data_IF_759652755327
#
_entry.id   IF_759652755327
#
_cell.length_a   1.000
_cell.length_b   1.000
_cell.length_c   1.000
_cell.angle_alpha   90.00
_cell.angle_beta   90.00
_cell.angle_gamma   90.00
#
_symmetry.space_group_name_H-M   'P 1'
#
loop_
_entity.id
_entity.type
_entity.pdbx_description
1 polymer ?
#
# COMPACT_ATOMS: atom_id res chain seq x y z
N UNK A 1 -12.08 -15.70 -27.48
CA UNK A 1 -11.99 -15.98 -26.07
C UNK A 1 -12.88 -14.45 -25.89
N UNK A 2 -13.62 -13.94 -25.11
CA UNK A 2 -14.45 -12.94 -24.64
C UNK A 2 -12.87 -12.15 -23.46
N UNK A 3 -12.80 -10.85 -23.61
CA UNK A 3 -11.92 -10.40 -22.47
C UNK A 3 -12.26 -10.53 -21.20
N UNK A 4 -11.53 -11.04 -20.26
CA UNK A 4 -11.75 -11.01 -19.05
C UNK A 4 -12.09 -9.68 -18.10
N UNK A 5 -13.59 -9.79 -17.50
CA UNK A 5 -14.65 -8.79 -17.29
C UNK A 5 -13.87 -8.75 -15.68
N UNK A 6 -13.81 -7.61 -14.84
CA UNK A 6 -13.79 -7.36 -13.32
C UNK A 6 -12.64 -7.24 -12.82
N UNK A 7 -12.42 -6.50 -11.36
CA UNK A 7 -11.29 -5.91 -11.32
C UNK A 7 -9.84 -7.24 -11.12
N UNK A 8 -9.83 -8.28 -10.98
CA UNK A 8 -8.72 -8.98 -11.33
C UNK A 8 -7.75 -8.89 -12.33
N UNK A 9 -8.52 -7.63 -13.74
CA UNK A 9 -7.37 -7.50 -14.86
C UNK A 9 -6.65 -6.71 -14.27
N UNK A 10 -6.94 -5.72 -13.64
CA UNK A 10 -6.29 -4.71 -12.84
C UNK A 10 -4.65 -4.67 -12.31
N UNK A 11 -4.40 -4.00 -12.45
CA UNK A 11 -2.51 -3.90 -11.65
C UNK A 11 -3.25 -3.63 -10.38
N UNK A 12 -2.58 -4.85 -9.47
CA UNK A 12 -3.19 -5.44 -8.13
C UNK A 12 -2.15 -5.06 -7.44
N UNK A 13 -1.89 -4.21 -6.04
CA UNK A 13 -1.32 -4.08 -5.56
C UNK A 13 -2.01 -4.55 -3.65
N UNK A 14 -3.09 -4.66 -4.09
CA UNK A 14 -4.16 -5.37 -2.38
C UNK A 14 -3.41 -6.99 -2.05
N UNK A 15 -3.26 -6.89 -0.65
CA UNK A 15 -2.93 -8.19 -0.15
C UNK A 15 -1.02 -8.45 -1.06
N UNK A 16 -0.26 -6.87 -1.25
CA UNK A 16 0.52 -7.79 -1.34
C UNK A 16 0.84 -8.28 -2.49
N UNK A 17 -0.02 -8.56 -3.64
CA UNK A 17 0.39 -9.38 -4.93
C UNK A 17 1.19 -9.33 -5.90
N UNK A 18 1.15 -8.04 -5.92
CA UNK A 18 2.20 -7.31 -7.00
C UNK A 18 3.29 -7.28 -6.27
N UNK A 19 4.03 -7.18 -5.10
CA UNK A 19 5.10 -6.83 -4.55
C UNK A 19 5.32 -8.54 -4.04
N UNK A 20 5.24 -9.51 -3.31
CA UNK A 20 5.44 -10.63 -3.19
C UNK A 20 5.85 -11.31 -4.58
N UNK A 21 5.25 -11.12 -5.73
CA UNK A 21 5.68 -11.45 -7.27
C UNK A 21 6.96 -10.80 -7.63
N UNK A 22 7.42 -9.49 -7.38
CA UNK A 22 8.29 -8.50 -7.32
C UNK A 22 10.13 -9.28 -6.56
N UNK A 23 9.19 -9.13 -5.00
CA UNK A 23 10.42 -10.18 -3.77
C UNK A 23 10.37 -11.18 -4.39
N UNK A 24 10.19 -12.53 -5.17
CA UNK A 24 10.38 -13.83 -5.56
C UNK A 24 11.37 -13.32 -6.63
N UNK A 25 10.90 -12.41 -8.08
CA UNK A 25 11.65 -12.62 -8.87
C UNK A 25 13.08 -12.03 -8.93
N UNK A 26 13.35 -10.99 -7.26
CA UNK A 26 14.51 -9.86 -6.37
C UNK A 26 15.32 -11.90 -6.70
N UNK A 27 14.84 -12.47 -5.54
CA UNK A 27 15.46 -13.75 -5.15
C UNK A 27 15.91 -14.23 -6.27
N UNK A 28 15.07 -14.71 -7.32
CA UNK A 28 15.33 -15.56 -8.45
C UNK A 28 16.77 -14.79 -9.53
N UNK A 29 16.39 -13.75 -9.39
CA UNK A 29 17.17 -12.44 -10.51
C UNK A 29 19.07 -12.60 -9.60
N UNK A 30 18.98 -12.90 -8.34
CA UNK A 30 20.14 -12.63 -7.34
C UNK A 30 20.50 -13.75 -7.45
N UNK A 31 19.99 -15.14 -7.73
CA UNK A 31 20.58 -16.61 -7.57
C UNK A 31 20.61 -16.72 -6.17
N UNK A 32 19.40 -16.34 -5.57
CA UNK A 32 19.28 -16.73 -3.66
C UNK A 32 18.67 -18.25 -3.96
N UNK A 33 18.94 -18.63 -2.59
CA UNK A 33 18.54 -20.17 -2.39
C UNK A 33 16.80 -19.90 -2.30
N UNK A 34 16.46 -20.81 -2.55
CA UNK A 34 16.45 -22.01 -3.27
C UNK A 34 16.62 -21.71 -4.87
N UNK A 35 17.04 -21.04 -5.47
CA UNK A 35 16.95 -20.35 -6.85
C UNK A 35 18.39 -20.37 -7.44
N UNK A 36 19.60 -21.17 -7.07
CA UNK A 36 21.27 -20.96 -7.45
C UNK A 36 21.15 -22.20 -8.66
N UNK A 37 20.12 -23.09 -8.73
CA UNK A 37 20.18 -23.74 -9.88
C UNK A 37 20.02 -23.59 -11.11
N UNK A 38 18.91 -22.06 -10.88
CA UNK A 38 18.71 -21.57 -12.23
C UNK A 38 19.62 -21.22 -12.96
N UNK A 39 19.43 -20.96 -14.36
CA UNK A 39 20.40 -20.81 -15.58
C UNK A 39 20.53 -19.11 -15.77
N UNK A 40 22.03 -18.26 -16.06
CA UNK A 40 21.62 -16.77 -15.79
C UNK A 40 20.74 -16.09 -16.96
N UNK A 41 20.36 -17.11 -17.62
CA UNK A 41 18.96 -16.72 -18.65
C UNK A 41 17.98 -16.65 -18.13
N UNK A 42 17.58 -17.47 -16.77
CA UNK A 42 16.38 -17.14 -16.38
C UNK A 42 16.67 -16.14 -15.14
N UNK A 43 17.84 -15.68 -14.78
CA UNK A 43 17.94 -14.18 -13.97
C UNK A 43 17.92 -13.29 -14.61
N UNK A 44 17.79 -12.96 -15.69
CA UNK A 44 18.21 -12.18 -16.55
C UNK A 44 16.36 -11.84 -16.95
N UNK A 45 16.21 -12.57 -17.18
CA UNK A 45 14.59 -12.67 -17.39
C UNK A 45 14.12 -12.11 -16.05
N UNK A 46 13.93 -12.57 -14.94
CA UNK A 46 13.50 -11.76 -13.65
C UNK A 46 14.29 -10.65 -13.72
N UNK A 47 15.12 -9.56 -14.08
CA UNK A 47 15.75 -8.66 -13.83
C UNK A 47 14.99 -7.68 -14.83
N UNK A 48 15.07 -8.13 -16.26
CA UNK A 48 13.94 -7.47 -16.82
C UNK A 48 12.46 -7.43 -16.19
N UNK A 49 11.93 -8.44 -15.70
CA UNK A 49 10.47 -8.51 -15.39
C UNK A 49 10.60 -7.25 -14.17
N UNK A 50 11.43 -7.57 -13.21
CA UNK A 50 11.83 -6.28 -12.20
C UNK A 50 11.87 -4.76 -12.67
N UNK A 51 12.33 -4.88 -14.09
CA UNK A 51 12.63 -3.21 -14.65
C UNK A 51 11.38 -2.68 -14.79
N UNK A 52 10.21 -4.00 -15.41
CA UNK A 52 9.00 -3.31 -15.67
C UNK A 52 8.19 -3.03 -14.84
N UNK A 53 8.38 -3.68 -13.56
CA UNK A 53 7.30 -3.98 -12.86
C UNK A 53 7.63 -2.46 -11.69
N UNK A 54 9.03 -2.31 -11.83
CA UNK A 54 8.95 -0.84 -11.10
C UNK A 54 8.84 0.15 -12.03
N UNK A 55 8.80 0.19 -13.32
CA UNK A 55 8.02 1.22 -14.57
C UNK A 55 6.87 1.41 -14.18
N UNK A 56 5.94 0.40 -14.49
CA UNK A 56 4.91 0.58 -13.66
C UNK A 56 4.57 0.67 -12.01
N UNK A 57 5.09 0.92 -11.25
CA UNK A 57 5.29 0.86 -9.81
C UNK A 57 5.54 2.65 -10.01
N UNK A 58 6.06 3.34 -10.80
CA UNK A 58 6.60 4.34 -10.70
C UNK A 58 4.99 5.33 -11.73
N UNK A 59 4.92 4.53 -12.73
CA UNK A 59 3.29 4.90 -13.60
C UNK A 59 2.27 4.87 -12.73
N UNK A 60 2.30 4.25 -11.96
CA UNK A 60 0.68 4.16 -10.55
C UNK A 60 0.94 4.92 -9.82
N UNK A 61 1.44 5.43 -9.36
CA UNK A 61 1.98 6.84 -8.28
C UNK A 61 0.90 7.89 -8.57
N UNK A 62 0.29 8.39 -7.66
CA UNK A 62 -0.72 9.16 -7.35
C UNK A 62 -0.26 10.35 -6.99
N UNK A 63 -0.56 11.40 -7.88
CA UNK A 63 -0.09 12.57 -7.35
C UNK A 63 -1.42 13.63 -7.36
N UNK A 64 -1.30 14.31 -6.10
CA UNK A 64 -2.50 14.74 -5.44
C UNK A 64 -1.97 16.65 -5.74
N UNK A 65 -2.28 17.35 -6.31
CA UNK A 65 -1.79 18.55 -6.55
C UNK A 65 -0.76 19.50 -7.40
N UNK A 66 -0.41 18.32 -8.59
CA UNK A 66 0.52 18.50 -8.85
C UNK A 66 2.19 17.23 -8.31
N UNK A 67 1.77 17.27 -6.75
CA UNK A 67 3.05 16.69 -6.15
C UNK A 67 2.75 14.84 -6.23
N UNK A 68 3.79 14.18 -6.34
CA UNK A 68 3.33 12.43 -6.14
C UNK A 68 3.11 12.18 -4.14
N UNK A 69 2.28 11.06 -4.15
CA UNK A 69 1.89 10.74 -3.24
C UNK A 69 2.46 8.93 -3.08
N UNK A 70 1.39 8.65 -2.77
CA UNK A 70 1.35 7.06 -2.80
C UNK A 70 0.34 6.37 -3.84
N UNK A 71 0.38 4.92 -3.31
CA UNK A 71 -0.81 4.13 -4.19
C UNK A 71 -1.93 3.91 -4.23
N UNK A 72 -2.99 3.47 -5.01
CA UNK A 72 -3.73 2.81 -4.67
C UNK A 72 -3.82 1.50 -4.58
N UNK A 73 -4.71 0.58 -3.83
CA UNK A 73 -4.69 -0.92 -3.54
C UNK A 73 -4.90 -1.65 -5.06
N UNK A 74 -5.39 -0.81 -5.80
CA UNK A 74 -5.43 -1.35 -7.55
C UNK A 74 -5.56 -0.04 -8.54
N UNK A 75 -4.97 -0.59 -10.01
CA UNK A 75 -5.26 0.55 -10.79
C UNK A 75 -5.45 -0.16 -12.04
N UNK A 76 -6.07 0.79 -12.88
CA UNK A 76 -6.67 0.26 -14.13
C UNK A 76 -5.17 0.47 -15.11
N UNK A 77 -5.59 -0.89 -15.96
CA UNK A 77 -4.33 -1.47 -16.22
C UNK A 77 -3.90 -0.68 -17.36
N UNK A 78 -4.86 -0.05 -17.95
CA UNK A 78 -4.38 1.09 -19.44
C UNK A 78 -3.94 2.61 -19.00
N UNK A 79 -5.07 3.37 -18.10
CA UNK A 79 -4.39 4.42 -17.66
C UNK A 79 -3.40 4.67 -16.54
N UNK A 80 -3.35 3.62 -15.93
CA UNK A 80 -2.60 3.48 -14.69
C UNK A 80 -3.69 4.67 -13.28
N UNK A 81 -4.94 4.71 -13.57
CA UNK A 81 -5.81 5.42 -12.64
C UNK A 81 -5.73 4.76 -11.24
N UNK A 82 -6.44 5.52 -10.49
CA UNK A 82 -6.55 4.58 -9.33
C UNK A 82 -8.25 4.02 -9.79
N UNK A 83 -7.99 2.76 -9.25
CA UNK A 83 -9.55 2.43 -9.66
C UNK A 83 -10.46 1.12 -8.66
N UNK A 84 -11.84 1.21 -8.93
CA UNK A 84 -12.16 0.47 -7.63
C UNK A 84 -12.14 -1.31 -8.25
N UNK A 85 -12.40 -1.75 -6.51
CA UNK A 85 -12.13 -3.02 -7.06
C UNK A 85 -13.41 -3.93 -6.39
N UNK A 86 -13.49 -4.35 -5.07
CA UNK A 86 -14.60 -4.61 -4.26
C UNK A 86 -15.76 -3.93 -3.97
N UNK A 87 -16.90 -4.18 -3.36
CA UNK A 87 -18.04 -2.63 -3.37
C UNK A 87 -17.28 -1.62 -2.54
N UNK A 88 -16.61 -1.72 -1.37
CA UNK A 88 -15.78 -1.41 -0.21
C UNK A 88 -14.16 -0.74 -0.30
N UNK A 89 -14.19 -1.20 -1.49
CA UNK A 89 -12.56 -0.83 -2.11
C UNK A 89 -12.84 0.25 -3.20
N UNK A 90 -12.78 1.30 -2.86
CA UNK A 90 -12.91 2.65 -3.61
C UNK A 90 -11.32 3.43 -3.94
N UNK A 91 -11.74 3.70 -5.52
CA UNK A 91 -10.00 4.59 -5.46
C UNK A 91 -9.98 5.38 -4.55
N UNK A 92 -8.86 4.82 -3.96
CA UNK A 92 -8.46 5.72 -2.63
C UNK A 92 -6.54 5.51 -3.00
N UNK A 93 -5.69 6.57 -1.79
CA UNK A 93 -4.67 6.32 -1.53
C UNK A 93 -4.61 5.40 -0.73
N UNK A 94 -3.35 4.23 -0.53
CA UNK A 94 -3.40 3.22 0.49
C UNK A 94 -2.53 2.96 1.27
N UNK A 95 -3.21 3.21 2.41
CA UNK A 95 -1.40 3.05 3.72
C UNK A 95 -0.68 2.09 3.90
N UNK A 96 -1.81 1.09 3.56
CA UNK A 96 -0.84 -0.29 3.88
C UNK A 96 -0.42 -0.88 2.60
N UNK A 97 -0.88 -0.88 1.27
CA UNK A 97 -0.02 -1.19 0.03
C UNK A 97 1.09 -0.30 -0.29
N UNK A 98 0.94 1.31 0.13
CA UNK A 98 1.72 2.09 -0.01
C UNK A 98 3.23 1.55 0.71
N UNK A 99 3.06 1.02 1.82
CA UNK A 99 4.27 1.11 2.81
C UNK A 99 5.29 -0.04 2.40
N UNK A 100 4.22 -1.29 1.66
CA UNK A 100 5.38 -2.35 1.31
C UNK A 100 5.83 -2.04 -0.29
N UNK A 101 5.25 -1.54 -0.91
CA UNK A 101 5.75 -1.06 -2.44
C UNK A 101 6.87 0.48 -2.17
N UNK A 102 6.55 1.10 -1.23
CA UNK A 102 7.89 1.73 -1.05
C UNK A 102 8.68 1.20 -0.23
N UNK A 103 8.70 0.69 0.61
CA UNK A 103 10.38 -0.56 1.52
C UNK A 103 10.39 -1.50 0.15
N UNK A 104 9.65 -1.80 -1.00
CA UNK A 104 10.83 -2.89 -2.11
C UNK A 104 11.18 -1.83 -2.78
N UNK A 105 11.04 -0.69 -3.39
CA UNK A 105 11.59 0.45 -3.91
C UNK A 105 12.97 0.60 -3.31
N UNK A 106 13.08 1.03 -1.69
CA UNK A 106 13.85 1.71 -1.17
C UNK A 106 15.11 0.30 -1.11
N UNK A 107 14.65 -0.88 -1.18
CA UNK A 107 15.61 -2.26 -1.47
C UNK A 107 16.41 -2.52 -2.86
N UNK A 108 15.74 -1.83 -3.75
CA UNK A 108 16.31 -1.92 -5.30
C UNK A 108 17.88 -0.96 -4.90
N UNK A 109 19.10 -1.77 -5.58
CA UNK A 109 20.45 -1.57 -6.20
C UNK A 109 20.19 -0.43 -7.06
N UNK A 110 21.13 0.61 -6.53
CA UNK A 110 21.06 1.90 -7.44
C UNK A 110 20.31 2.23 -7.77
N UNK A 111 19.04 2.92 -7.08
CA UNK A 111 17.97 3.36 -7.72
C UNK A 111 18.30 4.92 -8.43
N UNK A 112 17.49 4.96 -9.35
CA UNK A 112 17.73 6.10 -10.45
C UNK A 112 16.47 7.14 -9.25
N UNK A 113 17.19 8.77 -10.28
CA UNK A 113 16.67 9.58 -9.82
C UNK A 113 15.23 9.94 -9.35
N UNK A 114 14.46 9.16 -10.00
CA UNK A 114 12.66 8.93 -10.20
C UNK A 114 12.19 8.34 -8.96
N UNK A 115 13.26 6.93 -8.82
CA UNK A 115 12.94 6.30 -7.75
C UNK A 115 13.17 6.96 -6.85
N UNK A 116 14.36 7.59 -6.50
CA UNK A 116 14.39 8.28 -5.51
C UNK A 116 13.62 9.05 -4.93
N UNK A 117 12.97 9.93 -6.05
CA UNK A 117 11.87 10.94 -5.75
C UNK A 117 10.70 10.85 -5.13
N UNK A 118 10.58 9.31 -6.11
CA UNK A 118 8.99 8.56 -5.21
C UNK A 118 9.38 7.52 -4.06
N UNK A 119 10.19 7.69 -3.51
CA UNK A 119 10.32 7.03 -2.40
C UNK A 119 10.16 8.21 -0.85
N UNK A 120 11.33 9.25 -1.62
CA UNK A 120 11.01 10.64 -0.63
C UNK A 120 9.57 10.98 -0.57
N UNK A 121 8.75 11.63 -1.92
CA UNK A 121 7.57 11.46 -1.99
C UNK A 121 6.21 10.96 -1.29
N UNK A 122 6.59 9.74 -1.09
CA UNK A 122 6.05 8.70 -0.59
C UNK A 122 5.77 8.83 0.84
N UNK A 123 7.25 9.11 1.42
CA UNK A 123 7.52 8.94 2.97
C UNK A 123 7.13 10.48 3.60
N UNK A 124 7.19 11.31 2.80
CA UNK A 124 6.59 12.80 3.01
C UNK A 124 4.88 12.73 3.08
N UNK A 125 4.77 12.04 2.20
CA UNK A 125 2.94 11.68 2.60
C UNK A 125 2.81 10.70 3.37
N UNK A 126 3.49 9.80 3.77
CA UNK A 126 3.05 9.24 5.13
C UNK A 126 3.40 10.15 6.35
N UNK A 127 4.37 10.85 6.43
CA UNK A 127 4.45 12.02 7.62
C UNK A 127 2.92 12.45 7.85
N UNK A 128 2.88 13.57 6.86
CA UNK A 128 1.28 14.36 6.83
C UNK A 128 -0.09 13.61 6.67
N UNK A 129 0.12 12.43 7.00
CA UNK A 129 -1.25 11.41 6.88
C UNK A 129 -1.19 10.88 8.00
N UNK A 130 0.04 10.97 9.16
CA UNK A 130 -0.41 10.34 10.50
C UNK A 130 -1.76 10.73 11.02
N UNK A 131 -2.41 9.79 11.80
CA UNK A 131 -3.34 9.69 12.68
C UNK A 131 -3.14 9.87 14.19
N UNK A 132 -2.87 10.86 14.59
CA UNK A 132 -2.00 10.40 15.93
C UNK A 132 -3.44 10.95 17.28
N UNK A 133 -3.26 10.48 18.49
CA UNK A 133 -3.84 10.68 19.47
C UNK A 133 -5.29 9.35 19.26
N UNK A 134 -5.25 8.32 18.97
CA UNK A 134 -6.16 7.54 18.85
C UNK A 134 -5.45 5.80 18.83
N UNK A 135 -6.22 5.15 19.39
CA UNK A 135 -6.20 3.73 19.30
C UNK A 135 -7.24 2.69 18.68
N UNK A 136 -6.87 1.84 18.45
CA UNK A 136 -8.39 0.81 17.90
C UNK A 136 -8.32 0.12 19.34
N UNK A 137 -9.82 0.13 20.20
CA UNK A 137 -9.68 -0.49 21.16
C UNK A 137 -11.15 -1.91 20.31
N UNK A 138 -10.61 -2.92 21.68
CA UNK A 138 -11.80 -4.03 21.70
C UNK A 138 -12.40 -4.02 22.77
N UNK A 139 -13.87 -4.28 22.38
CA UNK A 139 -14.58 -4.57 23.52
C UNK A 139 -15.94 -5.56 23.14
N UNK A 140 -17.03 -5.75 23.99
CA UNK A 140 -17.64 -6.61 24.05
C UNK A 140 -19.08 -5.59 24.05
N UNK A 141 -19.77 -5.55 23.00
CA UNK A 141 -21.27 -4.89 22.42
C UNK A 141 -22.06 -5.14 23.44
N UNK A 142 -23.69 -4.72 23.07
CA UNK A 142 -24.78 -4.95 23.69
C UNK A 142 -24.83 -6.61 23.21
N UNK A 143 -24.77 -7.05 21.91
CA UNK A 143 -25.18 -8.41 21.68
C UNK A 143 -24.18 -9.33 22.60
N UNK A 144 -23.53 -9.04 23.31
CA UNK A 144 -22.66 -10.05 23.72
C UNK A 144 -21.02 -10.44 22.67
N UNK A 145 -21.09 -9.57 21.49
CA UNK A 145 -19.88 -10.00 20.71
C UNK A 145 -19.14 -9.30 20.87
N UNK A 146 -17.69 -9.63 20.48
CA UNK A 146 -16.30 -8.54 20.61
C UNK A 146 -16.32 -7.47 18.92
N UNK A 147 -16.28 -6.28 19.42
CA UNK A 147 -16.19 -5.28 18.62
C UNK A 147 -15.14 -4.74 18.95
N UNK A 148 -14.97 -3.72 17.95
CA UNK A 148 -13.94 -2.85 18.03
C UNK A 148 -14.42 -1.11 17.91
N UNK A 149 -13.68 -0.13 18.47
CA UNK A 149 -14.05 1.18 18.10
C UNK A 149 -12.54 1.84 18.19
N UNK A 150 -12.66 3.16 17.92
CA UNK A 150 -11.60 4.39 17.78
C UNK A 150 -11.69 4.99 19.11
N UNK A 151 -10.67 4.70 20.18
CA UNK A 151 -10.50 5.28 21.42
C UNK A 151 -9.24 6.66 21.34
N UNK A 152 -9.84 7.70 22.23
CA UNK A 152 -8.43 8.46 22.88
C UNK A 152 -7.56 7.90 22.96
N UNK A 153 -6.24 8.16 22.91
CA UNK A 153 -4.75 7.43 23.63
C UNK A 153 -3.70 8.61 23.01
N UNK A 154 -3.60 9.66 23.39
CA UNK A 154 -2.48 10.57 23.67
C UNK A 154 -0.79 10.25 23.10
N UNK A 155 -0.45 9.02 24.10
CA UNK A 155 0.71 9.03 24.29
C UNK A 155 0.84 7.66 23.79
N UNK A 156 -0.12 7.34 22.05
CA UNK A 156 -0.22 6.17 21.40
C UNK A 156 0.63 6.72 20.03
N UNK A 157 1.78 5.66 19.80
CA UNK A 157 2.15 6.15 17.90
C UNK A 157 1.16 6.37 17.00
N UNK A 158 1.23 6.97 15.95
CA UNK A 158 0.67 7.05 15.08
C UNK A 158 -0.08 6.15 14.66
N UNK A 159 -1.10 6.36 13.82
CA UNK A 159 -1.95 5.22 13.27
C UNK A 159 -1.98 5.51 11.90
N UNK A 160 -2.49 4.79 10.58
CA UNK A 160 -2.76 4.94 8.95
C UNK A 160 -4.17 4.49 8.78
N UNK A 161 -4.44 5.36 7.94
CA UNK A 161 -5.73 4.23 7.11
C UNK A 161 -5.48 3.79 5.96
N UNK A 162 -6.18 2.89 6.29
CA UNK A 162 -6.64 1.42 5.09
C UNK A 162 -6.69 2.59 3.70
N UNK A 163 -7.54 3.64 3.47
CA UNK A 163 -7.91 4.56 2.70
C UNK A 163 -7.76 5.82 3.14
N UNK A 164 -7.97 6.55 1.60
CA UNK A 164 -7.74 7.92 2.09
C UNK A 164 -8.16 8.70 0.99
N UNK A 165 -9.31 9.32 0.70
CA UNK A 165 -9.45 10.09 -0.58
C UNK A 165 -8.39 10.60 -1.26
N UNK A 166 -8.52 10.49 -2.94
CA UNK A 166 -7.74 11.03 -3.52
C UNK A 166 -7.68 12.75 -3.91
N UNK A 167 -8.29 13.47 -3.40
CA UNK A 167 -8.39 14.78 -3.12
C UNK A 167 -8.14 15.29 -2.11
N UNK A 168 -8.66 15.31 -0.98
CA UNK A 168 -8.40 15.88 0.18
C UNK A 168 -7.57 15.08 1.46
N UNK A 169 -7.41 13.93 1.02
CA UNK A 169 -6.26 13.06 1.65
C UNK A 169 -7.24 12.65 3.20
N UNK A 170 -8.37 12.88 2.88
CA UNK A 170 -9.21 12.71 4.01
C UNK A 170 -9.10 10.84 4.25
N UNK A 171 -9.50 10.29 5.96
CA UNK A 171 -9.49 9.39 6.08
C UNK A 171 -10.60 8.51 5.74
N UNK A 172 -11.30 7.75 5.07
CA UNK A 172 -12.32 7.03 5.26
C UNK A 172 -12.44 5.48 5.15
N UNK A 173 -13.56 4.86 5.94
CA UNK A 173 -14.32 4.02 6.18
C UNK A 173 -15.33 3.74 5.16
N UNK A 174 -15.34 1.86 4.93
CA UNK A 174 -16.73 1.95 3.78
C UNK A 174 -17.57 0.69 4.21
N UNK A 175 -18.32 0.48 3.50
CA UNK A 175 -19.14 -0.74 4.32
C UNK A 175 -19.45 -1.13 2.15
N UNK A 176 -20.46 -2.18 2.39
CA UNK A 176 -20.91 -2.71 1.08
C UNK A 176 -21.53 -1.98 -0.09
N UNK A 177 -22.21 -0.80 0.82
CA UNK A 177 -23.37 -0.42 0.00
C UNK A 177 -22.17 1.26 -0.92
N UNK A 178 -20.97 0.72 -0.79
CA UNK A 178 -19.53 1.50 -1.14
C UNK A 178 -19.73 2.93 -1.30
N UNK A 179 -20.28 3.34 -0.01
CA UNK A 179 -20.78 4.91 0.93
C UNK A 179 -19.54 5.01 1.94
N UNK A 180 -18.77 5.94 1.73
CA UNK A 180 -17.71 6.62 2.48
C UNK A 180 -18.20 7.28 3.79
N UNK A 181 -17.53 6.94 4.90
CA UNK A 181 -17.75 7.20 6.09
C UNK A 181 -16.30 7.58 6.54
N UNK A 182 -16.89 8.28 7.95
CA UNK A 182 -15.52 9.19 8.50
C UNK A 182 -15.45 8.43 9.68
N UNK A 183 -16.50 7.93 10.48
CA UNK A 183 -16.02 7.47 11.36
C UNK A 183 -15.90 5.74 11.61
N UNK A 184 -15.56 5.00 11.87
CA UNK A 184 -15.37 3.55 12.21
C UNK A 184 -16.92 3.07 12.56
N UNK A 185 -17.36 3.63 13.94
CA UNK A 185 -18.71 3.27 14.09
C UNK A 185 -19.47 3.27 13.43
N UNK A 186 -19.69 4.31 11.94
CA UNK A 186 -20.41 4.37 10.75
C UNK A 186 -21.24 3.04 9.86
N UNK A 187 -19.91 1.97 10.09
CA UNK A 187 -19.94 0.83 9.04
C UNK A 187 -20.35 -0.24 9.93
N UNK A 188 -20.91 -0.96 9.12
CA UNK A 188 -21.22 -2.47 9.96
C UNK A 188 -20.67 -3.05 10.84
N UNK A 189 -21.06 -4.14 11.63
CA UNK A 189 -20.11 -4.84 12.46
C UNK A 189 -19.21 -6.03 11.73
N UNK A 190 -20.09 -6.90 10.88
CA UNK A 190 -19.35 -7.19 10.01
C UNK A 190 -17.61 -6.61 9.28
N UNK A 191 -18.22 -5.55 8.54
CA UNK A 191 -17.40 -4.89 8.25
C UNK A 191 -16.19 -3.97 8.99
N UNK A 192 -16.33 -3.78 10.03
CA UNK A 192 -15.56 -2.72 10.98
C UNK A 192 -14.74 -3.84 12.01
N UNK A 193 -14.97 -5.16 12.13
CA UNK A 193 -14.45 -6.49 12.36
C UNK A 193 -13.76 -7.27 11.72
N UNK A 194 -14.33 -7.41 10.33
CA UNK A 194 -13.22 -8.07 9.33
C UNK A 194 -12.94 -7.53 8.67
N UNK A 195 -12.23 -6.42 8.70
CA UNK A 195 -11.02 -5.56 7.75
C UNK A 195 -10.42 -4.31 9.00
N UNK A 196 -8.90 -4.71 8.08
CA UNK A 196 -8.20 -3.89 8.85
C UNK A 196 -8.08 -2.18 8.20
N UNK A 197 -8.70 -1.11 8.68
CA UNK A 197 -8.73 0.06 8.43
C UNK A 197 -8.18 0.91 9.32
N UNK A 198 -7.63 0.48 10.52
CA UNK A 198 -6.46 1.65 10.58
C UNK A 198 -5.30 0.64 11.04
N UNK A 199 -4.10 0.78 10.82
CA UNK A 199 -2.46 0.21 10.92
C UNK A 199 -1.73 1.03 11.21
N UNK A 200 -0.23 0.32 11.43
CA UNK A 200 0.87 0.88 11.94
C UNK A 200 1.76 0.95 10.91
N UNK A 201 1.21 0.70 9.61
CA UNK A 201 2.29 0.41 8.63
C UNK A 201 3.37 1.44 8.14
N UNK A 202 3.12 2.35 8.34
CA UNK A 202 4.37 3.58 8.34
C UNK A 202 4.94 3.57 9.47
N UNK A 203 5.42 2.88 10.78
CA UNK A 203 6.28 3.04 10.90
C UNK A 203 7.66 1.65 11.06
N UNK A 204 7.09 1.19 9.79
CA UNK A 204 8.34 0.32 8.63
C UNK A 204 8.79 1.40 7.86
N UNK A 205 7.91 1.85 7.07
CA UNK A 205 8.19 3.13 6.48
C UNK A 205 9.18 3.77 6.58
N UNK A 206 9.42 3.98 8.23
CA UNK A 206 10.18 5.24 8.95
C UNK A 206 11.58 4.88 8.95
N UNK A 207 11.43 3.18 9.64
CA UNK A 207 12.18 2.47 9.99
C UNK A 207 12.99 2.03 9.03
N UNK A 208 12.64 1.61 7.72
CA UNK A 208 13.54 1.15 6.57
C UNK A 208 14.13 2.42 5.83
N UNK A 209 13.19 3.81 5.80
CA UNK A 209 13.63 4.78 5.23
C UNK A 209 14.69 5.65 5.73
N UNK A 210 15.14 5.56 7.05
CA UNK A 210 16.32 5.71 7.98
C UNK A 210 17.53 4.58 7.52
N UNK A 211 17.61 3.70 7.18
CA UNK A 211 18.28 2.61 7.23
C UNK A 211 18.60 2.97 5.24
N UNK A 212 17.74 3.05 4.55
CA UNK A 212 17.90 3.29 3.10
C UNK A 212 18.43 4.65 2.92
N UNK A 213 18.53 6.08 3.72
CA UNK A 213 19.14 6.73 3.87
C UNK A 213 20.55 7.01 3.98
N UNK A 214 21.18 6.39 4.79
CA UNK A 214 22.63 5.60 5.35
C UNK A 214 22.99 4.84 4.41
N UNK A 215 22.38 4.19 3.05
CA UNK A 215 22.87 3.47 1.85
C UNK A 215 23.35 4.43 0.91
N UNK A 216 22.33 5.21 0.66
CA UNK A 216 22.46 6.11 -0.75
C UNK A 216 23.48 7.80 -0.54
N UNK A 217 23.66 8.01 1.04
CA UNK A 217 25.06 8.91 1.29
C UNK A 217 26.14 7.99 0.91
N UNK A 218 26.34 6.94 0.89
CA UNK A 218 27.61 6.38 1.01
C UNK A 218 28.22 6.72 -0.50
#
# INVERSE_FOLDING_TARGET
RDSPKGYYVQITYNDNAMINVMNLLRDVSNGKSPFTYLPESTRQKAQKAIDKGVECILKTQVKQHGKLTVWCAQHDRETFAPAKARAYELPSLSGAESANIVIYLMQLTNPSAEVIQSIESAVQWFKDSEIKGIKIESFINKDGKKDRRVAPCEDCKPMWARFYELETNRPFFCDRDGIKRYHLSEIGYERRNGYSWLNRSGENVYKEYAQWQKRIRK
#
